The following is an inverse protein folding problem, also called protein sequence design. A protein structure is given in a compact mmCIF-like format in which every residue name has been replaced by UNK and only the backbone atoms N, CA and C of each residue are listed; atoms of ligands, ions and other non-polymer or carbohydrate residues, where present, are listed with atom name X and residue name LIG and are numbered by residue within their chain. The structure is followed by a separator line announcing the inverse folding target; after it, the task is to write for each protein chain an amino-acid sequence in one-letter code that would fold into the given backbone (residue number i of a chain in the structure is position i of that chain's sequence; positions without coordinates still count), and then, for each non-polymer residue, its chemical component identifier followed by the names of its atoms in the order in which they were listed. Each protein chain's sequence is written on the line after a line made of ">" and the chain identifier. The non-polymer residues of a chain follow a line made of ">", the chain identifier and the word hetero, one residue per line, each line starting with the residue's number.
data_IF_852916408223
#
_entry.id   IF_852916408223
#
_cell.length_a   1.000
_cell.length_b   1.000
_cell.length_c   1.000
_cell.angle_alpha   90.00
_cell.angle_beta   90.00
_cell.angle_gamma   90.00
#
_symmetry.space_group_name_H-M   'P 1'
#
loop_
_entity.id
_entity.type
_entity.pdbx_description
1 polymer ?
#
# COMPACT_ATOMS: atom_id res chain seq x y z
N UNK A 1 -1.04 -1.91 41.66
CA UNK A 1 -0.19 -3.36 41.21
C UNK A 1 -0.39 -3.40 39.83
N UNK A 2 -1.76 -3.34 39.07
CA UNK A 2 -1.84 -3.95 37.94
C UNK A 2 -1.37 -2.93 36.94
N UNK A 3 -1.50 -1.98 36.63
CA UNK A 3 -0.85 -0.99 35.58
C UNK A 3 0.91 -1.14 36.04
N UNK A 4 1.80 -1.21 36.70
CA UNK A 4 3.17 -1.62 36.89
C UNK A 4 3.04 -3.00 36.01
N UNK A 5 2.28 -4.30 36.06
CA UNK A 5 2.78 -5.70 35.61
C UNK A 5 2.30 -5.38 34.46
N UNK A 6 1.66 -4.38 33.50
CA UNK A 6 1.32 -4.46 32.51
C UNK A 6 2.04 -3.77 31.71
N UNK A 7 2.96 -2.34 32.36
CA UNK A 7 3.78 -1.53 31.69
C UNK A 7 4.90 -2.76 31.72
N UNK A 8 5.21 -3.71 32.98
CA UNK A 8 6.59 -4.25 32.63
C UNK A 8 6.13 -5.60 31.24
N UNK A 9 4.98 -5.94 31.19
CA UNK A 9 4.33 -6.89 29.80
C UNK A 9 4.91 -6.57 28.63
N UNK A 10 4.47 -4.95 28.17
CA UNK A 10 4.76 -4.17 27.27
C UNK A 10 6.02 -3.78 26.76
N UNK A 11 7.20 -3.40 27.84
CA UNK A 11 8.42 -3.51 27.79
C UNK A 11 8.76 -4.58 27.35
N UNK A 12 8.68 -6.16 28.10
CA UNK A 12 9.30 -6.86 27.55
C UNK A 12 8.88 -7.61 26.21
N UNK A 13 6.99 -7.34 25.69
CA UNK A 13 7.13 -7.40 24.85
C UNK A 13 8.06 -6.43 22.88
N UNK A 14 8.37 -5.19 23.87
CA UNK A 14 9.09 -4.55 22.67
C UNK A 14 10.48 -4.92 22.83
N UNK A 15 10.73 -5.39 23.97
CA UNK A 15 12.31 -6.23 23.86
C UNK A 15 12.17 -7.17 22.56
N UNK A 16 11.38 -7.85 22.72
CA UNK A 16 11.25 -8.87 21.81
C UNK A 16 11.06 -8.33 20.47
N UNK A 17 10.19 -7.78 20.26
CA UNK A 17 9.78 -7.29 18.77
C UNK A 17 10.82 -6.15 18.54
N UNK A 18 11.58 -5.57 19.32
CA UNK A 18 12.89 -5.08 18.86
C UNK A 18 14.10 -6.20 18.18
N UNK A 19 14.19 -7.32 19.04
CA UNK A 19 15.31 -8.34 18.99
C UNK A 19 14.94 -8.96 17.10
N UNK A 20 13.82 -9.13 17.29
CA UNK A 20 12.92 -9.42 15.87
C UNK A 20 13.38 -8.62 14.44
N UNK A 21 12.99 -7.24 14.75
CA UNK A 21 13.00 -6.80 13.86
C UNK A 21 14.88 -6.17 13.47
N UNK A 22 15.60 -6.36 14.28
CA UNK A 22 16.62 -6.18 14.40
C UNK A 22 16.90 -7.07 13.78
N UNK A 23 17.14 -8.51 13.48
CA UNK A 23 17.15 -10.09 12.72
C UNK A 23 16.20 -9.91 11.48
N UNK A 24 15.39 -9.48 11.23
CA UNK A 24 14.73 -9.53 9.75
C UNK A 24 15.49 -8.95 8.83
N UNK A 25 15.25 -9.43 7.72
CA UNK A 25 15.87 -9.22 5.98
C UNK A 25 15.65 -7.31 5.89
N UNK A 26 14.19 -6.52 6.71
CA UNK A 26 13.86 -5.39 6.59
C UNK A 26 14.97 -3.92 7.23
N UNK A 27 15.73 -4.99 7.95
CA UNK A 27 16.56 -4.34 9.16
C UNK A 27 17.57 -4.25 8.04
N UNK A 28 18.30 -5.63 7.70
CA UNK A 28 19.35 -5.46 7.23
C UNK A 28 19.79 -5.02 5.70
N UNK A 29 18.59 -4.62 4.84
CA UNK A 29 18.36 -3.95 3.96
C UNK A 29 18.68 -2.63 4.33
N UNK A 30 18.14 -2.20 5.31
CA UNK A 30 17.92 -0.42 5.89
C UNK A 30 19.10 -0.50 6.40
N UNK A 31 19.91 -1.07 7.27
CA UNK A 31 21.43 -0.51 7.75
C UNK A 31 22.06 -1.25 6.70
N UNK A 32 22.04 -1.64 5.49
CA UNK A 32 22.85 -1.53 4.36
C UNK A 32 22.86 -0.53 3.24
N UNK A 33 21.44 -0.11 3.50
CA UNK A 33 21.32 1.17 2.91
C UNK A 33 21.56 2.44 3.07
N UNK A 34 21.89 2.06 4.55
CA UNK A 34 22.52 3.29 5.78
C UNK A 34 24.31 3.42 5.50
N UNK A 35 25.00 1.85 5.36
CA UNK A 35 25.86 2.00 4.99
C UNK A 35 26.44 2.12 3.78
N UNK A 36 25.62 2.09 2.68
CA UNK A 36 25.38 2.47 1.10
C UNK A 36 25.44 4.19 1.03
N UNK A 37 24.85 4.61 1.82
CA UNK A 37 24.38 6.19 1.67
C UNK A 37 25.88 6.58 2.77
N UNK A 38 26.29 6.03 3.82
CA UNK A 38 27.29 6.34 3.94
C UNK A 38 28.85 5.98 3.29
N UNK A 39 28.98 4.81 2.37
CA UNK A 39 30.07 4.84 1.42
C UNK A 39 29.88 5.98 0.32
N UNK A 40 28.54 6.01 -0.08
CA UNK A 40 27.94 7.22 -1.00
C UNK A 40 29.05 8.40 -0.87
N UNK A 41 28.03 9.00 1.08
CA UNK A 41 28.87 10.06 0.86
C UNK A 41 30.22 10.14 1.49
N UNK A 42 31.09 8.77 2.23
CA UNK A 42 32.55 9.10 1.89
C UNK A 42 33.23 8.83 0.75
N UNK A 43 32.77 8.16 -0.35
CA UNK A 43 33.32 8.50 -2.04
C UNK A 43 33.06 9.91 -2.21
N UNK A 44 31.91 10.53 -1.74
CA UNK A 44 31.94 11.68 -2.39
C UNK A 44 32.53 13.29 -1.48
N UNK A 45 33.16 12.22 -0.11
CA UNK A 45 34.07 12.83 0.54
C UNK A 45 35.88 12.38 0.37
N UNK A 46 35.77 11.51 -0.22
CA UNK A 46 37.02 10.79 -0.23
C UNK A 46 37.79 11.69 -1.46
N UNK A 47 37.45 12.20 -2.40
CA UNK A 47 37.66 13.48 -3.34
C UNK A 47 38.07 14.33 -2.81
N UNK A 48 37.21 14.72 -1.56
CA UNK A 48 37.75 15.76 -0.78
C UNK A 48 39.13 15.73 0.25
N UNK A 49 38.52 14.18 0.80
CA UNK A 49 40.04 13.77 1.69
C UNK A 49 41.32 13.78 1.35
N UNK A 50 41.88 13.72 -0.09
CA UNK A 50 43.20 13.14 -0.66
C UNK A 50 44.23 14.32 -0.18
N UNK A 51 43.53 15.92 0.73
CA UNK A 51 44.83 16.70 1.61
C UNK A 51 45.28 16.68 2.65
N UNK A 52 44.74 16.09 3.35
CA UNK A 52 44.89 15.89 4.73
C UNK A 52 45.18 14.66 5.90
N UNK A 53 46.65 14.45 5.51
CA UNK A 53 47.45 12.97 6.36
C UNK A 53 46.72 13.32 7.85
N UNK A 54 47.17 12.54 8.68
CA UNK A 54 47.22 11.75 10.03
C UNK A 54 47.67 12.75 11.13
N UNK A 55 46.89 12.72 11.98
CA UNK A 55 47.50 12.78 13.44
C UNK A 55 46.56 13.00 14.19
N UNK A 56 46.44 12.75 15.65
CA UNK A 56 45.98 11.47 16.94
C UNK A 56 45.23 12.93 17.62
N UNK A 57 43.87 12.02 18.32
CA UNK A 57 43.00 12.93 19.17
C UNK A 57 44.00 13.07 20.50
N UNK A 58 43.88 14.92 20.51
CA UNK A 58 44.52 14.97 22.00
C UNK A 58 44.42 16.95 22.07
N UNK A 59 44.23 17.60 21.01
CA UNK A 59 44.72 19.16 21.27
C UNK A 59 42.89 20.05 20.42
N UNK A 60 41.83 19.17 20.41
CA UNK A 60 40.38 19.93 19.42
C UNK A 60 39.99 20.88 20.41
N UNK A 61 40.04 21.55 21.72
CA UNK A 61 39.18 22.57 22.28
C UNK A 61 40.31 23.59 22.31
N UNK A 62 41.65 23.08 22.34
CA UNK A 62 42.87 24.60 22.81
C UNK A 62 42.60 25.17 21.04
N UNK A 63 42.75 24.25 19.73
CA UNK A 63 42.44 24.92 18.36
C UNK A 63 41.35 25.24 18.09
N UNK A 64 40.27 25.55 18.98
CA UNK A 64 38.93 26.19 18.77
C UNK A 64 39.03 27.92 19.38
N UNK A 65 39.50 27.82 20.27
CA UNK A 65 39.65 29.14 21.59
C UNK A 65 41.14 29.89 20.78
N UNK A 66 41.96 29.75 19.95
CA UNK A 66 42.87 30.43 19.48
C UNK A 66 42.11 30.71 18.03
N UNK A 67 41.37 30.37 17.43
CA UNK A 67 41.27 30.86 15.77
C UNK A 67 40.30 32.35 16.10
N UNK A 68 39.98 32.75 17.22
CA UNK A 68 39.65 33.82 17.07
C UNK A 68 40.65 35.01 17.56
N UNK A 69 41.86 34.63 17.76
CA UNK A 69 43.07 35.87 18.35
C UNK A 69 44.21 35.70 17.21
N UNK A 70 43.32 35.86 16.00
CA UNK A 70 43.95 35.95 14.57
C UNK A 70 44.00 37.60 13.97
N UNK A 71 45.25 38.59 14.09
CA UNK A 71 44.64 39.55 13.88
C UNK A 71 44.21 40.05 12.54
N UNK A 72 43.18 40.58 12.71
CA UNK A 72 42.66 41.48 11.73
C UNK A 72 43.11 41.54 9.88
N UNK A 73 44.40 41.84 9.88
CA UNK A 73 45.42 42.34 8.84
C UNK A 73 46.19 40.72 8.61
N UNK A 74 45.64 39.78 9.03
CA UNK A 74 47.18 38.66 8.84
C UNK A 74 46.48 37.79 7.96
N UNK A 75 47.46 36.91 6.92
CA UNK A 75 47.03 35.83 5.80
C UNK A 75 46.37 35.32 6.47
N UNK A 76 46.31 34.68 7.87
CA UNK A 76 45.51 33.58 8.37
C UNK A 76 44.37 34.11 8.81
N UNK A 77 44.03 35.27 8.98
CA UNK A 77 42.24 35.85 9.17
C UNK A 77 42.07 35.49 8.10
N UNK A 78 42.59 36.47 6.76
CA UNK A 78 42.31 36.38 5.26
C UNK A 78 41.80 35.12 4.81
N UNK A 79 42.54 34.27 5.06
CA UNK A 79 42.55 32.96 4.53
C UNK A 79 40.73 31.74 5.24
N UNK A 80 40.83 32.51 6.63
CA UNK A 80 40.27 31.86 7.35
C UNK A 80 38.20 32.00 6.85
N UNK A 81 38.25 33.20 6.43
CA UNK A 81 37.28 34.38 6.44
C UNK A 81 37.37 33.66 5.05
N UNK A 82 37.72 33.85 3.94
CA UNK A 82 37.56 32.83 2.48
C UNK A 82 37.29 31.51 2.82
N UNK A 83 37.70 30.63 3.79
CA UNK A 83 36.82 29.56 3.87
C UNK A 83 35.64 29.00 4.19
N UNK A 84 35.74 30.46 5.75
CA UNK A 84 33.74 30.58 6.22
C UNK A 84 33.03 31.24 5.28
N UNK A 85 33.46 31.62 4.19
CA UNK A 85 32.38 32.44 3.01
C UNK A 85 32.35 31.71 2.17
N UNK A 86 33.24 30.59 1.72
CA UNK A 86 32.94 29.26 0.63
C UNK A 86 32.18 28.67 1.09
N UNK A 87 32.18 28.23 2.43
CA UNK A 87 31.29 27.24 2.91
C UNK A 87 29.96 27.92 3.36
N UNK A 88 29.37 29.38 3.46
CA UNK A 88 28.49 29.58 3.60
C UNK A 88 27.65 29.85 2.23
N UNK A 89 28.70 29.71 0.85
CA UNK A 89 27.80 30.03 -0.14
C UNK A 89 27.86 28.26 -0.67
N UNK A 90 28.66 27.14 -0.04
CA UNK A 90 28.26 25.74 -0.15
C UNK A 90 27.25 25.44 0.49
N UNK A 91 26.38 26.01 1.94
CA UNK A 91 25.61 25.44 2.56
C UNK A 91 24.08 26.22 1.96
N UNK A 92 24.34 27.73 1.23
CA UNK A 92 23.05 28.28 0.64
C UNK A 92 22.78 27.26 -0.42
N UNK A 93 23.34 26.82 -0.99
CA UNK A 93 23.27 26.12 -2.52
C UNK A 93 22.94 24.88 -1.86
N UNK A 94 23.49 23.94 -0.84
CA UNK A 94 22.49 22.76 -0.19
C UNK A 94 21.19 23.07 0.27
N UNK A 95 21.06 24.33 0.59
CA UNK A 95 19.41 24.40 1.36
C UNK A 95 18.32 24.61 0.24
N UNK A 96 19.30 25.43 -0.75
CA UNK A 96 18.28 25.89 -2.49
C UNK A 96 17.87 24.73 -2.88
N UNK A 97 19.23 23.68 -2.98
CA UNK A 97 18.62 22.33 -3.29
C UNK A 97 17.94 21.05 -2.50
N UNK A 98 17.88 21.27 -1.14
CA UNK A 98 16.41 21.00 -0.50
C UNK A 98 15.43 21.58 -0.33
N UNK A 99 15.36 22.68 -0.29
CA UNK A 99 13.72 23.47 -0.97
C UNK A 99 13.29 22.93 -2.30
N UNK A 100 14.26 22.88 -3.26
CA UNK A 100 13.68 22.01 -4.74
C UNK A 100 13.49 20.75 -4.61
N UNK A 101 13.49 20.03 -3.71
CA UNK A 101 13.53 18.47 -3.62
C UNK A 101 12.45 18.97 -2.42
N UNK A 102 12.07 19.06 -1.21
CA UNK A 102 10.76 19.05 -0.71
C UNK A 102 9.74 19.98 -1.19
N UNK A 103 9.80 20.77 -2.45
CA UNK A 103 8.69 21.38 -3.09
C UNK A 103 8.44 20.33 -4.56
N UNK A 104 9.31 19.50 -4.98
CA UNK A 104 9.07 18.27 -5.64
C UNK A 104 8.01 16.87 -4.93
N UNK A 105 8.99 16.69 -3.62
CA UNK A 105 8.13 15.63 -3.05
C UNK A 105 6.60 16.52 -2.38
N UNK A 106 6.58 17.43 -2.14
CA UNK A 106 4.91 17.86 -1.44
C UNK A 106 4.13 17.48 -2.91
N UNK A 107 4.62 18.53 -3.69
CA UNK A 107 3.63 17.78 -5.41
C UNK A 107 3.72 16.66 -5.18
N UNK A 108 4.77 15.69 -5.21
CA UNK A 108 4.29 13.80 -5.59
C UNK A 108 3.14 13.53 -4.18
N UNK A 109 3.29 13.84 -3.10
CA UNK A 109 2.07 13.59 -1.99
C UNK A 109 1.03 14.10 -2.64
N UNK A 110 0.58 15.92 -3.04
CA UNK A 110 -0.62 16.01 -3.72
C UNK A 110 -0.83 15.00 -4.78
N UNK A 111 -0.08 14.24 -5.95
CA UNK A 111 -0.46 13.94 -6.57
C UNK A 111 -0.95 12.28 -6.17
N UNK A 112 0.00 11.86 -5.35
CA UNK A 112 -0.67 10.74 -4.49
C UNK A 112 -2.01 10.37 -3.94
N UNK A 113 -1.80 11.82 -2.94
CA UNK A 113 -3.62 12.20 -2.37
C UNK A 113 -4.62 11.74 -3.71
N UNK A 114 -4.41 12.88 -4.96
CA UNK A 114 -5.47 12.92 -5.75
C UNK A 114 -5.92 11.77 -6.60
N UNK A 115 -4.35 11.25 -6.51
CA UNK A 115 -4.93 9.28 -7.54
C UNK A 115 -5.55 8.55 -5.97
N UNK A 116 -5.45 8.36 -4.91
CA UNK A 116 -5.85 7.65 -3.88
C UNK A 116 -7.37 7.56 -4.18
N UNK A 117 -7.62 9.35 -4.08
CA UNK A 117 -9.10 9.88 -4.26
C UNK A 117 -10.39 9.42 -5.23
N UNK A 118 -9.42 9.24 -6.34
CA UNK A 118 -9.69 8.71 -7.42
C UNK A 118 -10.69 7.34 -7.37
N UNK A 119 -9.52 6.47 -7.08
CA UNK A 119 -9.65 4.79 -6.80
C UNK A 119 -10.59 4.67 -5.76
N UNK A 120 -10.67 5.25 -4.35
CA UNK A 120 -11.56 5.48 -3.66
C UNK A 120 -13.56 5.62 -4.19
N UNK A 121 -13.41 6.81 -5.35
CA UNK A 121 -14.42 7.13 -5.85
C UNK A 121 -15.31 5.89 -6.73
N UNK A 122 -13.88 5.29 -8.00
CA UNK A 122 -13.82 4.44 -8.74
C UNK A 122 -14.07 2.79 -7.90
N UNK A 123 -13.82 2.43 -6.31
CA UNK A 123 -14.28 1.60 -5.82
C UNK A 123 -15.69 1.74 -5.45
N UNK A 124 -16.29 2.48 -4.74
CA UNK A 124 -17.54 3.20 -4.27
C UNK A 124 -18.54 3.16 -5.03
N UNK A 125 -18.11 3.18 -6.68
CA UNK A 125 -18.89 3.19 -7.92
C UNK A 125 -19.06 1.74 -8.56
N UNK A 126 -17.79 1.11 -8.26
CA UNK A 126 -18.05 -0.45 -8.33
C UNK A 126 -18.67 -1.65 -7.45
N UNK A 127 -18.66 -1.17 -6.47
CA UNK A 127 -19.07 -1.65 -4.93
C UNK A 127 -20.94 -1.73 -5.12
N UNK A 128 -21.61 -0.33 -5.84
CA UNK A 128 -22.76 -0.14 -6.00
C UNK A 128 -23.43 -0.87 -7.31
N UNK A 129 -22.45 -0.88 -8.10
CA UNK A 129 -22.76 -1.51 -9.22
C UNK A 129 -22.91 -3.48 -8.64
N UNK A 130 -21.87 -3.64 -8.33
CA UNK A 130 -22.19 -5.10 -7.59
C UNK A 130 -22.72 -4.94 -7.30
N UNK A 131 -23.78 -4.58 -5.92
CA UNK A 131 -24.67 -4.35 -5.37
C UNK A 131 -25.77 -4.65 -6.00
N UNK A 132 -25.95 -3.76 -6.92
CA UNK A 132 -26.93 -3.85 -8.34
C UNK A 132 -27.73 -4.77 -8.73
N UNK A 133 -26.43 -5.30 -9.57
CA UNK A 133 -26.17 -6.86 -10.10
C UNK A 133 -27.02 -7.83 -8.88
N UNK A 134 -26.04 -7.78 -7.72
CA UNK A 134 -26.60 -8.89 -6.67
C UNK A 134 -28.20 -8.82 -6.88
N UNK A 135 -28.83 -7.56 -6.61
CA UNK A 135 -29.94 -7.10 -6.47
C UNK A 135 -31.12 -7.45 -7.82
N UNK A 136 -30.33 -7.94 -8.44
CA UNK A 136 -31.30 -8.14 -10.28
C UNK A 136 -31.26 -9.12 -10.14
N UNK A 137 -30.22 -10.13 -9.83
CA UNK A 137 -30.18 -11.38 -9.68
C UNK A 137 -30.73 -12.53 -8.53
N UNK A 138 -30.65 -11.86 -7.44
CA UNK A 138 -31.71 -11.87 -6.55
C UNK A 138 -33.45 -12.02 -7.24
N UNK A 139 -34.18 -10.79 -7.24
CA UNK A 139 -34.89 -10.93 -8.02
C UNK A 139 -35.58 -11.74 -9.20
N UNK A 140 -34.16 -11.50 -10.16
CA UNK A 140 -34.92 -12.25 -11.37
C UNK A 140 -34.78 -14.20 -10.43
N UNK A 141 -34.05 -14.55 -9.64
CA UNK A 141 -34.07 -16.01 -9.26
C UNK A 141 -35.22 -16.35 -8.34
N UNK A 142 -35.78 -15.18 -7.56
CA UNK A 142 -36.91 -15.11 -6.73
C UNK A 142 -38.59 -15.33 -8.09
N UNK A 143 -38.22 -14.11 -9.08
CA UNK A 143 -39.51 -14.81 -10.08
C UNK A 143 -39.55 -15.88 -10.57
N UNK A 144 -38.27 -16.59 -10.72
CA UNK A 144 -38.32 -17.95 -11.91
C UNK A 144 -38.48 -18.78 -10.74
N UNK A 145 -37.79 -19.19 -9.27
CA UNK A 145 -38.60 -20.08 -8.63
C UNK A 145 -40.45 -19.96 -7.96
N UNK A 146 -40.96 -18.74 -8.41
CA UNK A 146 -42.50 -18.46 -8.04
C UNK A 146 -42.72 -18.85 -9.34
N UNK A 147 -42.43 -18.70 -10.47
CA UNK A 147 -43.14 -18.85 -11.90
C UNK A 147 -43.16 -20.43 -12.15
N UNK A 148 -41.95 -20.78 -12.06
CA UNK A 148 -41.74 -22.46 -11.83
C UNK A 148 -41.83 -23.56 -10.79
N UNK A 149 -42.62 -22.87 -9.87
CA UNK A 149 -43.20 -23.06 -8.53
C UNK A 149 -44.67 -24.56 -8.72
N UNK A 150 -45.23 -24.44 -10.02
CA UNK A 150 -46.39 -25.46 -10.68
C UNK A 150 -45.89 -26.15 -11.44
N UNK A 151 -44.47 -26.26 -11.71
CA UNK A 151 -43.79 -26.95 -12.41
C UNK A 151 -42.81 -28.15 -11.90
N UNK A 152 -43.30 -29.31 -11.25
CA UNK A 152 -42.53 -30.38 -10.92
C UNK A 152 -41.44 -31.34 -11.86
N UNK A 153 -40.93 -31.74 -11.04
CA UNK A 153 -39.96 -32.18 -12.09
C UNK A 153 -40.15 -33.84 -12.57
N UNK A 154 -40.29 -34.25 -13.83
CA UNK A 154 -40.82 -35.50 -13.94
C UNK A 154 -39.31 -37.04 -12.70
N UNK A 155 -40.81 -37.37 -12.55
CA UNK A 155 -40.03 -38.83 -11.68
C UNK A 155 -39.93 -38.27 -10.26
N UNK A 156 -39.81 -36.79 -10.08
CA UNK A 156 -38.96 -36.88 -8.44
C UNK A 156 -40.25 -35.53 -8.01
N UNK A 157 -40.93 -35.00 -8.53
CA UNK A 157 -41.81 -34.09 -8.05
C UNK A 157 -41.48 -33.07 -7.58
N UNK A 158 -40.43 -32.93 -7.79
CA UNK A 158 -39.50 -31.65 -6.91
C UNK A 158 -39.80 -30.22 -8.02
N UNK A 159 -39.95 -29.36 -6.92
CA UNK A 159 -40.34 -28.24 -7.12
C UNK A 159 -39.32 -27.11 -7.45
N UNK A 160 -38.62 -25.75 -7.43
CA UNK A 160 -37.79 -24.77 -7.71
C UNK A 160 -37.76 -24.46 -6.65
N UNK A 161 -37.18 -24.07 -5.51
CA UNK A 161 -37.14 -23.03 -4.31
C UNK A 161 -35.81 -22.32 -4.71
N UNK A 162 -36.01 -20.90 -3.80
CA UNK A 162 -34.43 -19.76 -3.92
C UNK A 162 -33.58 -20.59 -3.47
N UNK A 163 -33.32 -21.09 -3.04
CA UNK A 163 -32.01 -22.53 -2.77
C UNK A 163 -31.80 -23.22 -3.95
N UNK A 164 -32.11 -24.08 -4.25
CA UNK A 164 -32.96 -24.97 -5.30
C UNK A 164 -32.51 -24.94 -6.53
N UNK A 165 -32.55 -23.68 -7.62
CA UNK A 165 -33.00 -23.50 -8.43
C UNK A 165 -32.28 -23.59 -9.31
N UNK A 166 -30.61 -23.51 -9.05
CA UNK A 166 -29.91 -24.19 -10.04
C UNK A 166 -29.93 -25.53 -10.14
N UNK A 167 -29.71 -26.18 -9.09
CA UNK A 167 -30.00 -27.12 -9.03
C UNK A 167 -31.14 -28.12 -10.15
N UNK A 168 -32.14 -27.59 -9.72
CA UNK A 168 -33.90 -27.80 -10.59
C UNK A 168 -33.33 -27.70 -11.67
N UNK A 169 -33.02 -26.51 -12.34
CA UNK A 169 -32.85 -26.24 -13.57
C UNK A 169 -31.53 -27.22 -14.37
N UNK A 170 -30.51 -27.17 -13.49
CA UNK A 170 -29.53 -28.33 -14.25
C UNK A 170 -30.62 -30.13 -14.58
N UNK A 171 -31.25 -29.95 -13.75
CA UNK A 171 -31.95 -31.41 -13.87
C UNK A 171 -33.05 -30.98 -14.72
N UNK A 172 -33.71 -30.36 -14.86
CA UNK A 172 -34.83 -29.89 -15.58
C UNK A 172 -34.04 -30.10 -17.25
N UNK A 173 -33.42 -29.47 -17.40
CA UNK A 173 -32.45 -29.51 -18.85
C UNK A 173 -31.78 -30.62 -19.23
N UNK A 174 -30.93 -31.61 -18.21
CA UNK A 174 -31.00 -32.96 -18.51
C UNK A 174 -32.34 -33.82 -18.52
N UNK A 175 -33.11 -33.64 -18.02
CA UNK A 175 -34.31 -34.23 -18.21
C UNK A 175 -35.11 -34.32 -19.69
N UNK A 176 -35.30 -33.17 -20.02
CA UNK A 176 -35.56 -32.41 -20.96
C UNK A 176 -34.93 -33.31 -22.67
N UNK A 177 -33.25 -33.35 -22.05
CA UNK A 177 -32.40 -33.69 -23.12
C UNK A 177 -32.65 -35.43 -23.56
N UNK A 178 -32.86 -35.87 -22.03
CA UNK A 178 -32.70 -37.89 -22.49
C UNK A 178 -33.76 -37.60 -22.71
N UNK A 179 -35.22 -37.09 -22.99
CA UNK A 179 -36.63 -37.97 -23.80
C UNK A 179 -37.19 -36.26 -24.28
N UNK A 180 -36.75 -36.16 -25.61
CA UNK A 180 -37.96 -34.54 -26.00
C UNK A 180 -38.93 -34.65 -26.73
N UNK A 181 -39.47 -36.14 -26.94
CA UNK A 181 -40.86 -36.23 -27.41
C UNK A 181 -41.72 -37.29 -26.47
N UNK A 182 -41.18 -37.15 -24.63
CA UNK A 182 -42.11 -37.14 -23.79
C UNK A 182 -42.73 -36.70 -23.30
N UNK A 183 -41.58 -35.26 -23.37
CA UNK A 183 -41.90 -34.12 -22.77
C UNK A 183 -42.52 -32.83 -23.22
N UNK A 184 -43.36 -33.32 -24.42
CA UNK A 184 -44.26 -31.87 -24.92
C UNK A 184 -44.59 -31.36 -24.54
N UNK A 185 -45.55 -31.97 -23.52
CA UNK A 185 -46.45 -30.60 -22.98
C UNK A 185 -45.73 -30.18 -21.70
N UNK A 186 -44.49 -30.65 -20.63
CA UNK A 186 -43.66 -29.59 -19.86
C UNK A 186 -43.03 -28.66 -20.58
N UNK A 187 -42.42 -28.99 -21.88
CA UNK A 187 -41.93 -27.82 -22.78
C UNK A 187 -43.22 -26.93 -23.31
N UNK A 188 -44.34 -26.96 -23.15
CA UNK A 188 -45.56 -26.29 -23.47
C UNK A 188 -45.64 -24.91 -22.51
N UNK A 189 -45.98 -25.51 -21.29
CA UNK A 189 -45.90 -25.41 -20.00
C UNK A 189 -44.90 -24.27 -19.85
N UNK A 190 -43.39 -24.67 -20.09
CA UNK A 190 -42.20 -24.16 -19.71
C UNK A 190 -42.40 -22.87 -20.67
N UNK A 191 -42.49 -22.95 -22.20
CA UNK A 191 -42.37 -21.58 -23.23
C UNK A 191 -43.91 -21.04 -22.65
N UNK A 192 -44.66 -20.99 -22.08
CA UNK A 192 -46.44 -20.30 -20.98
C UNK A 192 -45.54 -19.57 -20.48
N UNK A 193 -44.94 -20.10 -19.51
CA UNK A 193 -44.62 -19.80 -18.53
C UNK A 193 -43.35 -18.72 -18.87
N UNK A 194 -42.30 -18.51 -19.67
CA UNK A 194 -41.39 -17.96 -19.85
C UNK A 194 -41.79 -16.93 -20.97
N UNK A 195 -42.66 -17.05 -21.36
CA UNK A 195 -43.61 -16.11 -22.39
C UNK A 195 -43.77 -14.87 -21.20
N UNK A 196 -44.31 -15.46 -20.29
CA UNK A 196 -44.73 -13.91 -19.14
C UNK A 196 -43.89 -13.45 -18.16
N UNK A 197 -42.42 -14.10 -18.64
CA UNK A 197 -41.74 -14.01 -17.86
C UNK A 197 -40.74 -12.57 -18.58
N UNK A 198 -40.99 -11.15 -17.25
CA UNK A 198 -40.48 -9.76 -17.54
C UNK A 198 -39.84 -9.83 -16.19
#
# INVERSE_FOLDING_TARGET
>A
QRYLDEAEREKQQYVRELKEYQQSEAFRLSAAKIQDKKVKREESASVIINATGSGPAGHKLSDRFWKFDVPIFTEEFLDQNKAREAELRRLRKANMEFEEQNTALQKHIADMHGAKERLEAELGQDERRTQALQRHLLAIKHTLAASLAAVPLPGSGETPSFGTLDAYMSRLCSVLESSPHEHRTLIAQLQDILAHFD
#
